data_IF_697252656029
#
_entry.id   IF_697252656029
#
_cell.length_a   1.000
_cell.length_b   1.000
_cell.length_c   1.000
_cell.angle_alpha   90.00
_cell.angle_beta   90.00
_cell.angle_gamma   90.00
#
_symmetry.space_group_name_H-M   'P 1'
#
loop_
_entity.id
_entity.type
_entity.pdbx_description
1 polymer ?
#
# COMPACT_ATOMS: atom_id res chain seq x y z
N UNK A 1 14.85 -3.08 44.52
CA UNK A 1 15.17 -4.09 43.63
C UNK A 1 13.64 -3.86 42.37
N UNK A 2 14.12 -3.71 41.75
CA UNK A 2 13.12 -3.08 40.26
C UNK A 2 13.35 -4.07 39.32
N UNK A 3 11.88 -5.06 39.23
CA UNK A 3 11.84 -6.04 38.28
C UNK A 3 11.21 -5.65 36.74
N UNK A 4 12.09 -6.15 35.81
CA UNK A 4 12.40 -5.90 34.71
C UNK A 4 10.81 -6.95 34.25
N UNK A 5 10.21 -6.21 33.63
CA UNK A 5 9.48 -7.26 32.98
C UNK A 5 10.08 -7.65 31.52
N UNK A 6 10.19 -9.08 31.59
CA UNK A 6 10.83 -9.38 30.69
C UNK A 6 9.77 -9.63 29.00
N UNK A 7 10.41 -8.79 28.34
CA UNK A 7 9.17 -8.47 27.29
C UNK A 7 9.76 -9.71 26.11
N UNK A 8 8.04 -9.63 25.76
CA UNK A 8 8.06 -11.33 24.90
C UNK A 8 8.60 -11.40 23.76
N UNK A 9 9.85 -12.08 23.63
CA UNK A 9 10.43 -12.23 22.08
C UNK A 9 9.97 -12.32 20.95
N UNK A 10 10.29 -10.82 20.20
CA UNK A 10 9.66 -10.49 18.97
C UNK A 10 9.56 -12.17 17.90
N UNK A 11 8.48 -12.12 17.24
CA UNK A 11 8.93 -13.01 16.18
C UNK A 11 9.22 -13.21 15.32
N UNK A 12 10.33 -14.27 14.88
CA UNK A 12 11.85 -14.15 14.23
C UNK A 12 11.01 -13.61 12.65
N UNK A 13 11.64 -12.46 11.98
CA UNK A 13 11.33 -12.01 10.62
C UNK A 13 11.31 -13.27 9.89
N UNK A 14 10.48 -13.09 9.60
CA UNK A 14 10.03 -14.59 8.15
C UNK A 14 10.44 -13.94 7.11
N UNK A 15 11.59 -14.77 6.47
CA UNK A 15 12.17 -14.69 5.39
C UNK A 15 11.42 -15.00 4.29
N UNK A 16 10.86 -13.87 3.65
CA UNK A 16 9.73 -13.89 2.59
C UNK A 16 10.32 -14.62 1.00
N UNK A 17 10.08 -15.85 0.79
CA UNK A 17 10.64 -16.57 -0.45
C UNK A 17 9.51 -16.64 -1.44
N UNK A 18 9.98 -15.67 -2.49
CA UNK A 18 9.47 -15.69 -3.49
C UNK A 18 8.82 -16.86 -4.30
N UNK A 19 8.06 -17.76 -5.00
CA UNK A 19 7.33 -18.64 -5.37
C UNK A 19 7.87 -18.79 -6.72
N UNK A 20 8.20 -20.03 -7.13
CA UNK A 20 8.85 -19.80 -9.08
C UNK A 20 10.21 -20.15 -9.35
N UNK A 21 10.65 -20.58 -10.54
CA UNK A 21 11.91 -20.38 -10.88
C UNK A 21 12.92 -19.10 -10.50
N UNK A 22 14.11 -18.89 -10.31
CA UNK A 22 15.13 -17.70 -9.94
C UNK A 22 15.27 -17.25 -11.35
N UNK A 23 14.23 -15.85 -11.45
CA UNK A 23 14.43 -15.07 -13.20
C UNK A 23 16.46 -14.96 -12.41
N UNK A 24 17.01 -14.75 -13.92
CA UNK A 24 18.46 -14.20 -14.18
C UNK A 24 18.25 -12.97 -14.04
N UNK A 25 16.91 -12.20 -14.37
CA UNK A 25 16.85 -10.46 -13.46
C UNK A 25 15.71 -10.61 -12.34
N UNK A 26 16.03 -10.07 -11.07
CA UNK A 26 15.36 -9.71 -9.79
C UNK A 26 14.72 -8.74 -10.11
N UNK A 27 15.41 -7.50 -10.27
CA UNK A 27 14.85 -6.12 -10.18
C UNK A 27 15.31 -5.62 -11.40
N UNK A 28 14.46 -4.88 -11.93
CA UNK A 28 14.70 -3.76 -13.23
C UNK A 28 14.33 -2.46 -12.48
N UNK A 29 15.54 -1.55 -12.55
CA UNK A 29 15.55 -0.19 -11.94
C UNK A 29 14.62 0.58 -13.28
N UNK A 30 13.94 1.15 -13.23
CA UNK A 30 12.97 2.47 -13.76
C UNK A 30 13.94 3.76 -13.30
N UNK A 31 14.21 4.30 -13.87
CA UNK A 31 14.54 5.77 -13.72
C UNK A 31 14.11 7.06 -14.62
N UNK A 32 13.70 8.41 -13.87
CA UNK A 32 12.90 9.12 -14.60
C UNK A 32 14.35 10.13 -14.44
N UNK A 33 14.79 10.67 -15.24
CA UNK A 33 15.59 12.19 -15.43
C UNK A 33 14.95 13.23 -15.21
N UNK A 34 13.65 13.32 -14.80
CA UNK A 34 13.04 14.80 -14.55
C UNK A 34 11.87 14.08 -13.80
N UNK A 35 11.21 15.03 -12.89
CA UNK A 35 10.07 14.97 -12.53
C UNK A 35 9.11 16.29 -12.07
N UNK A 36 7.69 16.47 -12.04
CA UNK A 36 7.36 17.16 -11.24
C UNK A 36 6.35 16.75 -10.14
N UNK A 37 6.14 18.48 -9.72
CA UNK A 37 5.49 18.19 -8.65
C UNK A 37 4.21 18.59 -8.28
N UNK A 38 3.03 17.78 -7.97
CA UNK A 38 1.91 18.36 -7.51
C UNK A 38 1.34 18.60 -6.06
N UNK A 39 0.26 20.02 -6.02
CA UNK A 39 -0.48 19.76 -5.19
C UNK A 39 -1.71 19.04 -5.41
N UNK A 40 -2.51 18.02 -4.86
CA UNK A 40 -3.93 18.10 -5.07
C UNK A 40 -5.02 18.10 -4.19
N UNK A 41 -6.09 18.94 -4.34
CA UNK A 41 -6.83 19.09 -3.01
C UNK A 41 -8.04 18.11 -3.45
N UNK A 42 -8.38 17.12 -2.61
CA UNK A 42 -9.37 15.92 -2.75
C UNK A 42 -10.26 16.47 -2.63
N UNK A 43 -11.65 16.40 -3.68
CA UNK A 43 -13.24 16.81 -4.15
C UNK A 43 -14.09 15.65 -2.50
N UNK A 44 -14.46 16.47 -1.87
CA UNK A 44 -15.70 16.15 -1.08
C UNK A 44 -16.76 15.13 -1.98
N UNK A 45 -17.32 14.00 -1.69
CA UNK A 45 -18.35 13.24 -2.18
C UNK A 45 -17.51 12.25 -3.13
N UNK A 46 -16.28 12.16 -3.33
CA UNK A 46 -15.80 11.62 -4.57
C UNK A 46 -14.78 10.66 -4.01
N UNK A 47 -14.50 9.47 -4.63
CA UNK A 47 -14.18 8.19 -4.16
C UNK A 47 -12.73 9.12 -4.07
N UNK A 48 -11.34 8.41 -3.36
CA UNK A 48 -10.32 8.69 -3.55
C UNK A 48 -9.72 8.30 -4.76
N UNK A 49 -9.92 7.21 -5.51
CA UNK A 49 -9.48 6.92 -6.71
C UNK A 49 -9.64 8.00 -7.61
N UNK A 50 -11.44 8.09 -8.45
CA UNK A 50 -11.18 8.98 -8.57
C UNK A 50 -10.83 10.52 -8.56
N UNK A 51 -10.86 10.76 -7.38
CA UNK A 51 -10.14 12.44 -7.32
C UNK A 51 -8.59 12.69 -7.19
N UNK A 52 -7.96 11.28 -7.24
CA UNK A 52 -6.36 11.53 -7.43
C UNK A 52 -6.11 10.85 -8.79
N UNK A 53 -6.36 9.78 -9.19
CA UNK A 53 -6.15 9.03 -10.70
C UNK A 53 -6.78 10.24 -11.69
N UNK A 54 -7.62 10.35 -11.91
CA UNK A 54 -8.54 11.11 -13.13
C UNK A 54 -7.54 12.54 -12.98
N UNK A 55 -7.54 13.53 -12.26
CA UNK A 55 -6.53 14.75 -12.51
C UNK A 55 -5.15 14.32 -13.17
N UNK A 56 -4.74 13.09 -12.69
CA UNK A 56 -3.29 13.01 -12.67
C UNK A 56 -3.16 12.60 -14.00
N UNK A 57 -4.39 11.37 -14.56
CA UNK A 57 -4.00 10.71 -16.28
C UNK A 57 -4.29 11.84 -17.15
N UNK A 58 -5.02 12.83 -16.14
CA UNK A 58 -5.17 13.99 -17.99
C UNK A 58 -4.64 15.16 -17.92
N UNK A 59 -3.43 14.85 -16.86
CA UNK A 59 -1.78 15.39 -16.79
C UNK A 59 -0.80 14.61 -17.75
N UNK A 60 -1.16 13.19 -18.01
CA UNK A 60 -0.26 12.27 -18.52
C UNK A 60 0.76 11.53 -17.43
N UNK A 61 0.50 11.81 -16.31
CA UNK A 61 1.45 11.18 -15.44
C UNK A 61 1.03 9.69 -15.21
N UNK A 62 1.59 8.88 -15.50
CA UNK A 62 2.05 7.47 -15.75
C UNK A 62 2.22 6.70 -14.49
N UNK A 63 3.30 7.42 -13.76
CA UNK A 63 4.02 6.88 -12.48
C UNK A 63 4.21 8.64 -11.16
N UNK A 64 3.79 7.96 -10.40
CA UNK A 64 3.98 8.99 -9.26
C UNK A 64 4.04 7.87 -7.82
N UNK A 65 4.68 8.76 -6.96
CA UNK A 65 4.98 8.51 -5.65
C UNK A 65 3.82 9.73 -4.61
N UNK A 66 3.47 9.39 -3.84
CA UNK A 66 2.15 10.40 -3.29
C UNK A 66 2.29 10.46 -1.64
N UNK A 67 1.74 11.46 -0.91
CA UNK A 67 1.68 11.25 0.24
C UNK A 67 0.22 11.76 0.69
N UNK A 68 -0.56 10.81 0.90
CA UNK A 68 -1.69 11.77 1.95
C UNK A 68 -1.62 12.33 3.05
N UNK A 69 -2.27 13.44 3.16
CA UNK A 69 -1.84 14.38 3.94
C UNK A 69 -3.24 14.63 4.72
N UNK A 70 -3.84 14.81 5.60
CA UNK A 70 -4.95 14.19 6.54
C UNK A 70 -6.05 14.63 5.88
N UNK A 71 -7.42 15.02 6.57
CA UNK A 71 -8.51 14.76 5.80
C UNK A 71 -9.90 13.95 6.32
N UNK A 72 -10.63 13.50 6.06
CA UNK A 72 -11.76 12.46 6.55
C UNK A 72 -12.10 12.03 5.59
N UNK A 73 -12.68 10.59 5.53
CA UNK A 73 -13.36 9.98 4.47
C UNK A 73 -14.38 9.54 5.29
N UNK A 74 -15.72 9.28 4.94
CA UNK A 74 -16.71 8.94 5.41
C UNK A 74 -17.18 7.41 5.18
N UNK A 75 -16.29 6.87 4.62
CA UNK A 75 -15.74 4.92 4.41
C UNK A 75 -14.62 5.20 3.93
N UNK A 76 -13.94 3.76 4.34
CA UNK A 76 -12.86 2.90 4.01
C UNK A 76 -12.94 1.72 3.35
N UNK A 77 -12.52 1.11 2.09
CA UNK A 77 -12.64 -0.12 1.95
C UNK A 77 -10.95 -0.51 1.69
N UNK A 78 -10.17 -1.44 2.44
CA UNK A 78 -8.99 -1.40 2.24
C UNK A 78 -8.54 -3.45 2.37
N UNK A 79 -7.56 -3.62 1.70
CA UNK A 79 -7.43 -5.17 1.55
C UNK A 79 -6.17 -4.71 2.11
N UNK A 80 -6.03 -6.22 2.98
CA UNK A 80 -4.33 -6.25 3.84
C UNK A 80 -3.97 -7.30 3.03
N UNK A 81 -2.62 -7.90 3.30
CA UNK A 81 -1.91 -8.52 2.42
C UNK A 81 -1.09 -10.03 3.09
N UNK A 82 -2.63 -11.19 2.87
CA UNK A 82 -2.07 -11.99 4.01
C UNK A 82 -1.16 -13.39 3.17
N UNK A 83 -0.50 -13.95 3.31
CA UNK A 83 -0.06 -15.64 2.96
C UNK A 83 -0.95 -16.31 1.98
N UNK A 84 -0.47 -16.27 0.54
CA UNK A 84 -1.42 -17.44 -0.06
C UNK A 84 -1.45 -18.90 0.63
N UNK A 85 -2.20 -19.35 0.92
CA UNK A 85 -2.40 -20.95 1.31
C UNK A 85 -1.92 -21.63 0.52
N UNK A 86 -2.19 -21.11 -1.36
CA UNK A 86 -1.64 -22.08 -2.09
C UNK A 86 -0.03 -22.36 -1.92
N UNK A 87 0.50 -21.35 -1.47
CA UNK A 87 2.05 -21.35 -1.58
C UNK A 87 2.30 -20.88 -3.10
N UNK A 88 1.43 -20.93 -3.90
CA UNK A 88 1.61 -20.11 -5.13
C UNK A 88 1.80 -18.65 -5.54
N UNK A 89 1.88 -17.92 -4.43
CA UNK A 89 2.24 -16.60 -4.41
C UNK A 89 2.60 -16.04 -3.22
N UNK A 90 3.65 -14.92 -2.72
CA UNK A 90 3.90 -14.52 -1.81
C UNK A 90 2.48 -14.06 -0.73
N UNK A 91 1.90 -12.90 -1.34
CA UNK A 91 0.63 -12.59 -0.56
C UNK A 91 -0.11 -12.74 -1.75
N UNK A 92 -1.46 -12.45 -1.20
CA UNK A 92 -3.33 -12.66 -1.59
C UNK A 92 -3.57 -11.05 -1.19
N UNK A 93 -4.48 -10.37 -1.86
CA UNK A 93 -6.06 -9.32 -1.53
C UNK A 93 -6.37 -10.47 -0.11
N UNK A 94 -6.57 -9.53 0.79
CA UNK A 94 -7.74 -10.15 1.49
C UNK A 94 -9.20 -9.91 0.81
N UNK A 95 -10.35 -10.30 1.26
CA UNK A 95 -11.33 -9.66 0.95
C UNK A 95 -11.48 -7.81 1.36
N UNK A 96 -12.12 -7.14 0.89
CA UNK A 96 -11.98 -6.05 1.63
C UNK A 96 -12.74 -5.84 2.90
N UNK A 97 -11.74 -4.78 3.71
CA UNK A 97 -12.09 -4.58 4.97
C UNK A 97 -13.07 -3.24 5.03
N UNK A 98 -13.68 -3.15 5.44
CA UNK A 98 -14.76 -2.12 5.75
C UNK A 98 -13.92 -1.16 7.03
N UNK A 99 -14.08 0.36 6.96
CA UNK A 99 -13.37 0.84 8.20
C UNK A 99 -14.19 2.55 7.85
N UNK A 100 -14.20 3.11 9.07
CA UNK A 100 -15.34 4.28 8.77
C UNK A 100 -17.13 4.04 8.29
N UNK A 101 -17.58 3.68 9.34
CA UNK A 101 -19.14 3.61 9.03
C UNK A 101 -19.24 3.82 10.68
N UNK A 102 -19.06 5.31 11.23
CA UNK A 102 -19.58 5.44 12.89
C UNK A 102 -21.52 6.31 12.20
N UNK A 103 -22.26 4.93 12.47
CA UNK A 103 -23.28 5.93 13.01
C UNK A 103 -23.79 5.73 14.76
#
# INVERSE_FOLDING_TARGET
MTDFITAAPLPRARTLVHPGPVGPIRIEHRHATLGRHFRLGLEPGRTMEDAIIEPLMRLGVHSASMTLLGGRLSSLLYCVAPPDPSGGRVANYSRPNESGAVT
#
